data_IF_564296185711
#
_entry.id   IF_564296185711
#
_cell.length_a   1.000
_cell.length_b   1.000
_cell.length_c   1.000
_cell.angle_alpha   90.00
_cell.angle_beta   90.00
_cell.angle_gamma   90.00
#
_symmetry.space_group_name_H-M   'P 1'
#
loop_
_entity.id
_entity.type
_entity.pdbx_description
1 polymer ?
#
# COMPACT_ATOMS: atom_id res chain seq x y z
N UNK A 1 -8.09 1.64 -19.13
CA UNK A 1 -8.12 2.48 -18.05
C UNK A 1 -8.48 2.50 -17.19
N UNK A 2 -7.65 1.31 -16.66
CA UNK A 2 -8.34 0.53 -14.99
C UNK A 2 -8.19 2.04 -13.63
N UNK A 3 -9.44 2.60 -13.78
CA UNK A 3 -10.28 2.57 -12.25
C UNK A 3 -10.47 2.03 -11.24
N UNK A 4 -9.87 1.87 -10.14
CA UNK A 4 -10.40 0.99 -9.25
C UNK A 4 -11.88 1.28 -9.02
N UNK A 5 -12.58 0.60 -8.62
CA UNK A 5 -14.34 0.65 -8.34
C UNK A 5 -14.79 1.47 -7.24
N UNK A 6 -15.46 2.07 -7.26
CA UNK A 6 -15.24 2.79 -5.57
C UNK A 6 -16.15 1.68 -4.28
N UNK A 7 -16.24 0.33 -5.27
CA UNK A 7 -16.45 -0.91 -4.33
C UNK A 7 -15.67 -1.38 -4.08
N UNK A 8 -14.38 -1.66 -5.02
CA UNK A 8 -13.18 -2.58 -4.77
C UNK A 8 -12.48 -1.23 -3.61
N UNK A 9 -12.38 -0.49 -3.47
CA UNK A 9 -11.55 0.82 -2.34
C UNK A 9 -12.69 0.43 -1.62
N UNK A 10 -13.77 0.58 -1.51
CA UNK A 10 -14.05 0.35 0.14
C UNK A 10 -14.29 -0.73 1.07
N UNK A 11 -14.34 -2.00 0.24
CA UNK A 11 -14.07 -3.05 0.40
C UNK A 11 -12.93 -3.31 1.09
N UNK A 12 -11.82 -3.03 0.25
CA UNK A 12 -10.11 -2.91 1.05
C UNK A 12 -10.22 -1.99 2.09
N UNK A 13 -11.04 -0.81 2.49
CA UNK A 13 -11.14 0.14 3.49
C UNK A 13 -11.31 -0.62 4.54
N UNK A 14 -12.53 -1.43 4.57
CA UNK A 14 -13.33 -2.36 5.25
C UNK A 14 -12.71 -3.80 5.96
N UNK A 15 -11.53 -4.04 5.12
CA UNK A 15 -10.80 -5.18 5.25
C UNK A 15 -9.41 -4.66 6.01
N UNK A 16 -9.27 -3.71 5.63
CA UNK A 16 -8.03 -3.48 6.24
C UNK A 16 -7.83 -2.37 7.06
N UNK A 17 -8.22 -1.01 6.91
CA UNK A 17 -8.36 -0.27 7.50
C UNK A 17 -7.99 -0.18 9.29
N UNK A 18 -8.50 -1.50 9.62
CA UNK A 18 -8.43 -1.38 11.27
C UNK A 18 -7.30 -2.01 11.89
N UNK A 19 -6.11 -1.50 10.74
CA UNK A 19 -4.91 -1.99 11.23
C UNK A 19 -4.08 -3.23 10.94
N UNK A 20 -5.05 -4.17 10.40
CA UNK A 20 -4.41 -5.39 10.06
C UNK A 20 -3.77 -5.51 9.31
N UNK A 21 -2.56 -6.33 9.08
CA UNK A 21 -1.29 -6.82 8.27
C UNK A 21 -1.70 -7.22 7.11
N UNK A 22 -1.28 -6.96 6.27
CA UNK A 22 -1.63 -7.32 5.15
C UNK A 22 -0.61 -7.58 4.22
N UNK A 23 -0.30 -8.74 3.71
CA UNK A 23 1.12 -8.91 2.42
C UNK A 23 0.71 -7.92 1.05
N UNK A 24 1.97 -6.95 0.85
CA UNK A 24 1.71 -5.82 -0.31
C UNK A 24 3.18 -6.54 -1.38
N UNK A 25 2.50 -6.13 -2.42
CA UNK A 25 4.41 -6.49 -3.39
C UNK A 25 5.43 -4.96 -3.75
N UNK A 26 6.14 -4.81 -3.81
CA UNK A 26 6.98 -4.00 -4.10
C UNK A 26 7.30 -3.90 -5.38
N UNK A 27 6.33 -3.06 -6.28
CA UNK A 27 6.72 -2.74 -7.55
C UNK A 27 7.69 -1.65 -8.19
N UNK A 28 7.84 -0.74 -7.24
CA UNK A 28 9.25 0.48 -7.46
C UNK A 28 9.22 0.74 -6.58
N UNK A 29 10.91 0.64 -6.37
CA UNK A 29 11.54 1.66 -5.03
C UNK A 29 12.22 3.43 -5.94
N UNK A 30 11.96 3.78 -5.26
CA UNK A 30 12.12 5.63 -5.65
C UNK A 30 13.20 6.04 -4.17
N UNK A 31 13.41 7.36 -4.52
CA UNK A 31 14.44 7.88 -3.76
C UNK A 31 13.78 8.41 -2.12
N UNK A 32 12.43 8.54 -1.99
CA UNK A 32 11.52 9.03 -1.19
C UNK A 32 10.63 8.20 -0.24
N UNK A 33 10.30 6.91 -1.24
CA UNK A 33 9.77 6.05 -0.68
C UNK A 33 9.54 4.90 -1.90
N UNK A 34 8.72 3.51 -1.65
CA UNK A 34 8.54 2.33 -2.54
C UNK A 34 7.00 2.94 -2.58
N UNK A 35 7.02 2.26 -3.73
CA UNK A 35 5.17 1.73 -4.36
C UNK A 35 5.47 0.41 -3.93
N UNK A 36 3.79 -0.23 -3.76
CA UNK A 36 3.36 -1.16 -3.25
C UNK A 36 2.12 -1.31 -3.98
N UNK A 37 1.84 -2.60 -4.30
CA UNK A 37 0.40 -2.86 -4.83
C UNK A 37 -0.30 -4.17 -3.44
N UNK A 38 -1.03 -3.53 -2.88
CA UNK A 38 -2.23 -3.23 -2.05
C UNK A 38 -3.06 -4.60 -2.25
N UNK A 39 -3.55 -4.31 -3.23
CA UNK A 39 -5.12 -5.17 -3.60
C UNK A 39 -5.15 -4.71 -5.12
N UNK A 40 -5.65 -5.31 -6.07
CA UNK A 40 -5.80 -5.20 -7.40
C UNK A 40 -6.21 -3.90 -7.83
N UNK A 41 -5.57 -2.90 -8.27
CA UNK A 41 -5.87 -1.73 -8.70
C UNK A 41 -5.54 -0.46 -7.31
N UNK A 42 -5.43 -1.09 -6.32
CA UNK A 42 -4.62 -0.31 -5.19
C UNK A 42 -3.51 0.27 -5.19
N UNK A 43 -3.22 1.08 -5.29
CA UNK A 43 -1.36 1.87 -5.43
C UNK A 43 -1.70 1.90 -3.72
N UNK A 44 -0.53 1.40 -3.07
CA UNK A 44 -0.26 1.99 -1.60
C UNK A 44 1.68 2.37 -1.70
N UNK A 45 1.64 3.41 -1.04
CA UNK A 45 3.26 3.97 -0.30
C UNK A 45 3.46 3.37 0.58
N UNK A 46 4.78 3.36 0.53
CA UNK A 46 5.99 2.79 1.85
C UNK A 46 6.31 3.96 1.72
N UNK A 47 6.65 5.13 2.73
CA UNK A 47 7.59 6.16 3.07
C UNK A 47 8.95 5.39 3.52
N UNK A 48 9.87 6.31 2.81
CA UNK A 48 11.56 5.77 2.75
C UNK A 48 11.83 5.82 4.27
N UNK A 49 11.34 6.44 5.29
CA UNK A 49 11.20 6.63 6.33
C UNK A 49 10.40 5.45 7.53
N UNK A 50 9.87 4.59 6.83
CA UNK A 50 8.76 3.30 6.98
C UNK A 50 10.12 1.94 7.61
N UNK A 51 11.19 1.55 6.64
CA UNK A 51 11.63 0.67 6.56
C UNK A 51 13.16 0.80 6.87
N UNK A 52 13.93 0.11 7.93
CA UNK A 52 15.12 -0.04 8.18
C UNK A 52 16.17 -0.45 6.56
N UNK A 53 15.98 -1.53 5.95
CA UNK A 53 16.27 -2.22 4.76
C UNK A 53 15.76 -1.84 3.50
N UNK A 54 16.45 -1.43 2.21
CA UNK A 54 15.84 -1.05 1.13
C UNK A 54 14.96 -2.16 0.71
N UNK A 55 13.94 -2.16 0.27
CA UNK A 55 12.72 -3.45 -0.42
C UNK A 55 13.23 -3.26 -1.32
N UNK A 56 13.19 -4.71 -1.84
CA UNK A 56 13.88 -5.73 -3.14
C UNK A 56 12.06 -5.00 -4.28
N UNK A 57 12.45 -4.38 -5.27
CA UNK A 57 11.82 -5.03 -6.17
C UNK A 57 11.17 -6.36 -6.45
N UNK A 58 9.77 -6.82 -6.34
CA UNK A 58 9.25 -7.89 -6.48
C UNK A 58 9.25 -8.64 -5.02
N UNK A 59 9.46 -8.06 -3.70
CA UNK A 59 9.64 -8.57 -2.87
C UNK A 59 7.71 -8.47 -2.18
N UNK A 60 7.73 -9.29 -1.49
CA UNK A 60 6.52 -9.23 -0.25
C UNK A 60 6.48 -8.47 0.95
N UNK A 61 5.96 -7.87 1.47
CA UNK A 61 6.55 -7.09 2.31
C UNK A 61 5.18 -7.10 3.36
N UNK A 62 4.61 -7.08 4.90
CA UNK A 62 3.74 -7.61 5.34
C UNK A 62 3.73 -5.97 5.76
N UNK A 63 2.40 -5.32 5.56
CA UNK A 63 2.23 -3.66 5.92
C UNK A 63 1.21 -3.32 6.12
N UNK A 64 0.54 -2.89 6.59
CA UNK A 64 -0.63 -2.03 7.41
C UNK A 64 -0.79 -0.30 6.96
N UNK A 65 -2.23 -0.72 7.17
CA UNK A 65 -2.66 1.02 6.73
C UNK A 65 -1.90 1.93 7.38
N UNK A 66 -1.50 2.78 7.22
CA UNK A 66 -0.85 3.98 8.20
C UNK A 66 -1.92 5.15 8.07
N UNK A 67 -2.04 5.61 6.67
CA UNK A 67 -3.40 6.62 6.31
C UNK A 67 -3.67 6.28 5.08
N UNK A 68 -5.29 6.55 4.90
CA UNK A 68 -5.71 6.35 3.79
C UNK A 68 -6.45 7.80 3.46
N UNK A 69 -5.85 8.13 1.83
CA UNK A 69 -6.29 9.40 1.20
C UNK A 69 -7.69 8.46 0.36
N UNK A 70 -8.96 9.15 0.49
CA UNK A 70 -9.96 8.55 0.00
C UNK A 70 -10.15 9.16 -1.14
N UNK A 71 -10.07 10.48 -1.25
CA UNK A 71 -10.00 11.49 -2.20
C UNK A 71 -9.36 10.97 -3.61
N UNK A 72 -7.73 10.57 -3.49
CA UNK A 72 -6.81 10.32 -4.68
C UNK A 72 -7.03 8.99 -4.30
N UNK A 73 -7.97 7.97 -3.85
CA UNK A 73 -7.95 6.26 -3.84
C UNK A 73 -6.51 5.37 -3.50
N UNK A 74 -5.48 6.15 -2.59
CA UNK A 74 -3.93 5.61 -2.33
C UNK A 74 -3.94 5.42 -0.73
N UNK A 75 -2.93 4.61 -0.63
CA UNK A 75 -3.15 4.48 0.90
C UNK A 75 -1.41 4.86 0.92
N UNK A 76 -0.87 4.96 2.09
CA UNK A 76 0.43 5.63 3.01
C UNK A 76 0.28 3.99 3.55
N UNK A 77 1.33 2.70 3.40
CA UNK A 77 1.37 1.94 4.50
C UNK A 77 2.74 2.04 5.24
N UNK A 78 2.65 1.60 6.48
CA UNK A 78 4.14 1.11 7.08
C UNK A 78 4.15 -0.25 7.35
N UNK A 79 5.64 -0.90 7.33
CA UNK A 79 5.44 -2.43 7.86
C UNK A 79 5.01 -2.78 9.18
N UNK A 80 4.25 -3.65 9.18
CA UNK A 80 3.45 -4.65 10.48
C UNK A 80 4.37 -4.91 11.70
#
# INVERSE_FOLDING_TARGET
MSHVSTAVWQEFLAEHGDGRAFDAVVTKVLPFGALVETAPGVPGLLPRGAWTSEPEHGSTIAVRIATADVEQRRVSVVPA
#
